data_IF_031241075120
#
_entry.id   IF_031241075120
#
_cell.length_a   1.000
_cell.length_b   1.000
_cell.length_c   1.000
_cell.angle_alpha   90.00
_cell.angle_beta   90.00
_cell.angle_gamma   90.00
#
_symmetry.space_group_name_H-M   'P 1'
#
loop_
_entity.id
_entity.type
_entity.pdbx_description
1 polymer ?
#
# COMPACT_ATOMS: atom_id res chain seq x y z
N UNK A 1 28.89 -1.54 -15.95
CA UNK A 1 27.89 -0.31 -15.78
C UNK A 1 28.02 0.36 -14.33
N UNK A 2 28.21 1.19 -14.33
CA UNK A 2 28.99 2.46 -12.84
C UNK A 2 28.21 2.04 -11.88
N UNK A 3 29.22 1.68 -10.59
CA UNK A 3 28.62 1.72 -9.51
C UNK A 3 28.42 2.49 -8.80
N UNK A 4 26.60 3.44 -8.77
CA UNK A 4 26.66 4.41 -8.06
C UNK A 4 27.06 4.12 -6.75
N UNK A 5 27.80 4.89 -6.46
CA UNK A 5 28.43 4.83 -4.86
C UNK A 5 26.99 6.00 -3.99
N UNK A 6 26.05 4.99 -3.20
CA UNK A 6 25.56 5.89 -2.48
C UNK A 6 26.30 6.23 -1.29
N UNK A 7 25.87 7.54 -0.61
CA UNK A 7 26.34 7.84 0.74
C UNK A 7 25.57 6.67 1.63
N UNK A 8 26.57 6.62 2.89
CA UNK A 8 25.80 5.57 3.80
C UNK A 8 25.03 6.71 4.68
N UNK A 9 23.89 5.91 5.35
CA UNK A 9 23.07 6.81 6.38
C UNK A 9 23.71 6.61 7.47
N UNK A 10 23.45 7.39 8.03
CA UNK A 10 24.65 7.48 9.83
C UNK A 10 23.27 6.70 10.56
N UNK A 11 22.33 7.37 10.92
CA UNK A 11 21.35 5.91 11.23
C UNK A 11 20.00 5.98 10.34
N UNK A 12 19.15 5.28 11.23
CA UNK A 12 17.66 5.09 10.85
C UNK A 12 16.83 6.81 10.99
N UNK A 13 17.51 7.58 12.09
CA UNK A 13 16.14 8.97 11.64
C UNK A 13 16.42 9.38 10.80
N UNK A 14 18.02 9.45 9.99
CA UNK A 14 18.04 10.22 8.61
C UNK A 14 17.45 9.86 7.44
N UNK A 15 16.81 8.07 7.45
CA UNK A 15 16.15 7.65 6.63
C UNK A 15 14.77 8.26 6.87
N UNK A 16 14.46 8.23 7.84
CA UNK A 16 12.98 8.64 8.49
C UNK A 16 12.43 10.01 8.11
N UNK A 17 13.98 10.87 7.97
CA UNK A 17 13.64 12.50 7.68
C UNK A 17 13.43 12.29 6.18
N UNK A 18 13.92 11.52 5.35
CA UNK A 18 13.95 11.22 3.94
C UNK A 18 12.03 10.95 3.16
N UNK A 19 11.77 10.45 4.60
CA UNK A 19 10.37 10.06 4.17
C UNK A 19 9.20 11.26 3.87
N UNK A 20 9.16 12.14 4.43
CA UNK A 20 8.04 13.28 3.91
C UNK A 20 8.98 14.03 3.14
N UNK A 21 10.29 14.09 2.36
CA UNK A 21 11.36 14.59 1.66
C UNK A 21 10.63 14.01 0.16
N UNK A 22 10.82 12.97 -0.21
CA UNK A 22 9.95 12.13 -0.78
C UNK A 22 8.54 12.14 -0.80
N UNK A 23 7.81 12.20 -0.03
CA UNK A 23 6.14 12.28 -0.06
C UNK A 23 6.15 13.79 -0.98
N UNK A 24 6.80 14.59 -0.51
CA UNK A 24 6.62 16.41 -1.16
C UNK A 24 7.02 15.92 -2.31
N UNK A 25 8.40 15.47 -2.37
CA UNK A 25 8.70 15.45 -4.06
C UNK A 25 7.62 15.00 -5.02
N UNK A 26 6.84 13.97 -4.52
CA UNK A 26 6.06 12.75 -5.65
C UNK A 26 4.88 13.38 -5.23
N UNK A 27 4.46 14.51 -4.25
CA UNK A 27 3.29 14.84 -4.36
C UNK A 27 3.41 16.15 -5.30
N UNK A 28 4.43 17.10 -5.49
CA UNK A 28 4.53 18.09 -6.39
C UNK A 28 4.75 17.48 -7.59
N UNK A 29 5.17 16.54 -8.39
CA UNK A 29 5.37 15.77 -9.88
C UNK A 29 4.39 16.30 -10.31
N UNK A 30 4.15 16.54 -11.63
CA UNK A 30 3.27 16.20 -12.52
C UNK A 30 2.47 14.82 -12.94
N UNK A 31 3.90 13.99 -13.33
CA UNK A 31 3.56 12.10 -13.96
C UNK A 31 2.37 11.87 -12.65
N UNK A 32 1.45 11.01 -12.52
CA UNK A 32 0.53 10.26 -12.17
C UNK A 32 1.54 8.75 -12.04
N UNK A 33 2.06 8.11 -12.81
CA UNK A 33 2.98 7.28 -12.63
C UNK A 33 4.25 7.00 -13.00
N UNK A 34 5.12 6.50 -12.57
CA UNK A 34 6.27 6.54 -12.66
C UNK A 34 7.00 5.11 -13.45
N UNK A 35 7.90 4.75 -14.10
CA UNK A 35 8.68 3.89 -14.59
C UNK A 35 9.26 3.34 -13.73
N UNK A 36 9.85 1.83 -13.58
CA UNK A 36 11.00 1.47 -12.76
C UNK A 36 12.00 1.86 -13.12
N UNK A 37 12.61 2.05 -13.93
CA UNK A 37 13.35 2.59 -14.69
C UNK A 37 14.10 3.57 -13.94
N UNK A 38 13.12 4.24 -13.78
CA UNK A 38 13.23 5.83 -13.53
C UNK A 38 13.04 6.14 -11.95
N UNK A 39 12.61 5.19 -10.96
CA UNK A 39 12.69 4.82 -9.83
C UNK A 39 13.99 4.20 -9.53
N UNK A 40 14.33 3.39 -10.52
CA UNK A 40 15.74 2.79 -9.87
C UNK A 40 16.85 3.37 -10.00
N UNK A 41 16.93 4.80 -10.54
CA UNK A 41 18.02 5.65 -10.72
C UNK A 41 17.68 6.89 -9.93
N UNK A 42 17.18 6.72 -8.70
CA UNK A 42 16.97 7.29 -7.72
C UNK A 42 18.49 7.81 -6.63
N UNK A 43 18.97 9.01 -6.36
CA UNK A 43 20.44 9.12 -6.39
C UNK A 43 20.62 9.11 -4.28
N UNK A 44 19.75 9.36 -4.02
CA UNK A 44 19.63 9.42 -2.64
C UNK A 44 19.95 8.16 -1.90
N UNK A 45 18.95 7.08 -2.08
CA UNK A 45 19.14 5.60 -1.53
C UNK A 45 18.94 4.78 -2.51
N UNK A 46 19.41 3.68 -2.84
CA UNK A 46 19.08 2.07 -3.77
C UNK A 46 17.64 2.05 -3.79
N UNK A 47 17.16 1.94 -4.87
CA UNK A 47 15.71 1.75 -5.06
C UNK A 47 15.90 0.84 -5.93
N UNK A 48 14.73 -0.54 -5.93
CA UNK A 48 14.90 -1.98 -6.27
C UNK A 48 12.94 -2.19 -7.00
N UNK A 49 12.51 -2.09 -8.40
CA UNK A 49 11.30 -1.97 -8.19
C UNK A 49 11.46 -4.04 -9.28
N UNK A 50 10.18 -4.45 -8.72
CA UNK A 50 10.22 -5.62 -9.46
C UNK A 50 8.47 -5.94 -9.73
N UNK A 51 8.33 -6.82 -11.00
CA UNK A 51 7.27 -6.71 -11.17
C UNK A 51 7.01 -8.63 -10.72
N UNK A 52 6.04 -8.73 -9.59
CA UNK A 52 5.94 -10.27 -9.30
C UNK A 52 4.17 -10.86 -9.62
N UNK A 53 3.90 -10.20 -10.22
CA UNK A 53 2.46 -10.58 -10.74
C UNK A 53 1.96 -12.07 -11.01
N UNK A 54 2.84 -12.47 -11.85
CA UNK A 54 2.81 -13.76 -11.96
C UNK A 54 3.24 -14.88 -10.76
N UNK A 55 3.77 -14.71 -9.32
CA UNK A 55 3.92 -15.05 -8.03
C UNK A 55 2.92 -15.34 -7.81
N UNK A 56 2.61 -16.61 -6.77
CA UNK A 56 1.50 -17.10 -6.09
C UNK A 56 1.94 -16.39 -4.57
N UNK A 57 1.06 -15.62 -4.30
CA UNK A 57 1.11 -15.19 -2.68
C UNK A 57 0.89 -16.27 -2.13
N UNK A 58 1.12 -16.15 -0.84
CA UNK A 58 1.24 -17.21 0.04
C UNK A 58 0.83 -16.80 1.67
N UNK A 59 -0.67 -16.38 1.44
CA UNK A 59 -1.38 -16.21 2.76
C UNK A 59 -2.17 -16.87 3.60
N UNK A 60 -1.06 -16.31 4.80
CA UNK A 60 -1.79 -17.12 6.34
C UNK A 60 -2.91 -16.78 6.59
N UNK A 61 -4.24 -17.08 6.21
CA UNK A 61 -5.13 -16.81 6.37
C UNK A 61 -5.80 -16.99 8.02
N UNK A 62 -6.49 -16.54 8.73
CA UNK A 62 -7.46 -17.62 9.66
C UNK A 62 -8.13 -18.26 9.45
N UNK A 63 -8.52 -19.10 9.19
CA UNK A 63 -9.65 -20.59 9.27
C UNK A 63 -10.83 -19.48 9.28
N UNK A 64 -11.49 -18.68 10.03
CA UNK A 64 -12.49 -17.94 10.59
C UNK A 64 -12.57 -17.14 9.39
N UNK A 65 -12.11 -16.49 9.46
CA UNK A 65 -11.90 -15.24 8.31
C UNK A 65 -11.95 -16.40 6.83
N UNK A 66 -10.89 -17.33 6.59
CA UNK A 66 -11.26 -17.82 5.47
C UNK A 66 -12.82 -18.10 5.04
N UNK A 67 -13.20 -18.98 6.07
CA UNK A 67 -14.75 -19.71 5.96
C UNK A 67 -15.33 -18.07 6.06
N UNK A 68 -15.36 -17.00 6.16
CA UNK A 68 -16.03 -15.76 6.22
C UNK A 68 -16.16 -15.17 4.49
N UNK A 69 -14.98 -15.40 3.96
CA UNK A 69 -14.49 -14.50 2.74
C UNK A 69 -15.41 -15.49 2.12
N UNK A 70 -15.36 -17.21 2.10
CA UNK A 70 -15.88 -18.00 0.94
C UNK A 70 -17.16 -18.11 0.94
N UNK A 71 -18.00 -17.70 1.83
CA UNK A 71 -18.80 -17.84 2.54
C UNK A 71 -20.26 -16.06 2.06
N UNK A 72 -18.91 -15.06 1.77
CA UNK A 72 -19.65 -13.71 1.79
C UNK A 72 -20.16 -13.78 0.81
N UNK A 73 -22.04 -13.72 0.60
CA UNK A 73 -23.03 -13.43 -0.06
C UNK A 73 -22.33 -12.44 -0.67
N UNK A 74 -22.03 -11.05 -0.59
CA UNK A 74 -22.00 -10.24 -1.20
C UNK A 74 -20.25 -10.20 -2.38
N UNK A 75 -19.49 -10.94 -1.78
CA UNK A 75 -18.25 -11.50 -2.86
C UNK A 75 -19.28 -12.04 -3.81
N UNK A 76 -20.41 -13.49 -3.43
CA UNK A 76 -20.46 -14.75 -4.23
C UNK A 76 -21.08 -13.95 -5.35
N UNK A 77 -22.42 -13.29 -4.78
CA UNK A 77 -23.06 -12.63 -5.44
C UNK A 77 -23.21 -10.92 -5.65
N UNK A 78 -22.61 -10.19 -5.91
CA UNK A 78 -22.03 -8.59 -6.11
C UNK A 78 -23.33 -7.70 -6.33
N UNK A 79 -24.45 -8.80 -7.47
CA UNK A 79 -25.41 -8.13 -8.21
C UNK A 79 -26.78 -8.15 -7.90
N UNK A 80 -26.82 -8.93 -6.44
CA UNK A 80 -28.43 -9.17 -5.77
C UNK A 80 -28.70 -8.19 -5.74
N UNK A 81 -30.49 -7.84 -5.41
CA UNK A 81 -31.23 -7.05 -5.30
C UNK A 81 -31.40 -6.87 -3.53
N UNK A 82 -30.29 -7.92 -2.86
CA UNK A 82 -30.29 -7.83 -1.19
C UNK A 82 -29.97 -6.59 -0.55
N UNK A 83 -29.53 -6.02 -1.79
CA UNK A 83 -28.29 -4.72 -1.27
C UNK A 83 -28.88 -3.14 -1.56
N UNK A 84 -29.40 -2.33 -0.81
CA UNK A 84 -30.11 -1.50 -1.12
C UNK A 84 -29.07 -0.38 -2.30
N UNK A 85 -28.56 -0.67 -2.29
CA UNK A 85 -27.42 -0.44 -3.64
C UNK A 85 -27.07 -1.01 -4.62
N UNK A 86 -27.07 -0.93 -5.98
CA UNK A 86 -27.24 -1.26 -7.27
C UNK A 86 -25.69 -1.92 -6.98
N UNK A 87 -25.56 -2.49 -8.17
CA UNK A 87 -24.12 -3.22 -8.24
C UNK A 87 -23.22 -2.23 -8.68
N UNK A 88 -21.96 -2.34 -8.22
CA UNK A 88 -20.88 -1.46 -7.99
C UNK A 88 -20.45 -1.16 -9.33
N UNK A 89 -20.24 -0.01 -9.99
CA UNK A 89 -20.13 0.69 -10.69
C UNK A 89 -18.39 0.89 -10.72
N UNK A 90 -17.70 0.45 -11.62
CA UNK A 90 -16.21 0.90 -11.67
C UNK A 90 -15.33 1.98 -10.72
N UNK A 91 -16.43 2.89 -10.63
CA UNK A 91 -15.61 4.07 -10.02
C UNK A 91 -16.10 3.45 -8.47
N UNK A 92 -16.69 2.56 -8.00
CA UNK A 92 -16.77 2.46 -6.31
C UNK A 92 -16.55 1.19 -5.72
N UNK A 93 -15.72 0.59 -6.29
CA UNK A 93 -14.82 -0.63 -5.75
C UNK A 93 -14.64 -0.81 -4.45
N UNK A 94 -13.64 0.44 -4.40
CA UNK A 94 -13.12 1.37 -2.36
C UNK A 94 -13.93 1.51 -2.15
N UNK A 95 -15.42 2.18 -2.33
CA UNK A 95 -15.89 2.15 -0.89
C UNK A 95 -16.81 0.35 -0.90
N UNK A 96 -16.99 -0.23 -2.00
CA UNK A 96 -17.84 -1.69 -2.01
C UNK A 96 -16.71 -2.24 -0.75
N UNK A 97 -15.73 -2.15 -1.24
CA UNK A 97 -14.64 -3.06 -0.95
C UNK A 97 -14.76 -3.09 0.85
N UNK A 98 -14.81 -1.10 1.33
CA UNK A 98 -14.73 -0.76 2.96
C UNK A 98 -16.12 -1.99 3.19
N UNK A 99 -17.41 -1.62 2.85
CA UNK A 99 -18.58 -2.48 3.32
C UNK A 99 -18.11 -3.85 3.39
N UNK A 100 -17.61 -4.71 1.95
CA UNK A 100 -17.54 -5.79 2.28
C UNK A 100 -16.81 -6.24 3.79
N UNK A 101 -15.31 -5.04 4.26
CA UNK A 101 -14.96 -5.49 4.80
C UNK A 101 -15.09 -5.38 6.48
N UNK A 102 -16.11 -4.47 6.55
CA UNK A 102 -16.84 -4.25 7.85
C UNK A 102 -17.41 -5.73 8.08
N UNK A 103 -19.03 -5.98 6.82
CA UNK A 103 -19.57 -7.26 7.20
C UNK A 103 -18.49 -8.66 7.67
N UNK A 104 -17.39 -8.62 7.02
CA UNK A 104 -16.70 -10.15 6.96
C UNK A 104 -16.20 -10.09 8.33
N UNK A 105 -15.55 -9.03 9.16
CA UNK A 105 -14.89 -8.58 10.52
C UNK A 105 -16.00 -8.45 11.23
N UNK A 106 -17.25 -8.08 11.04
CA UNK A 106 -18.42 -8.23 11.90
C UNK A 106 -18.79 -9.80 12.50
N UNK A 107 -18.51 -10.67 11.56
CA UNK A 107 -18.48 -11.71 11.28
C UNK A 107 -17.16 -12.83 11.69
N UNK A 108 -16.69 -12.51 12.29
CA UNK A 108 -15.11 -12.93 13.18
C UNK A 108 -14.58 -12.08 13.85
N UNK A 109 -14.10 -12.79 14.76
CA UNK A 109 -13.73 -12.45 16.35
C UNK A 109 -12.67 -12.60 15.84
N UNK A 110 -11.91 -11.62 14.86
CA UNK A 110 -10.58 -11.02 14.61
C UNK A 110 -10.19 -9.43 14.76
N UNK A 111 -9.00 -9.14 15.54
CA UNK A 111 -8.50 -8.07 15.59
C UNK A 111 -8.69 -6.91 14.50
N UNK A 112 -9.63 -5.77 14.50
CA UNK A 112 -10.00 -4.76 12.76
C UNK A 112 -8.18 -4.83 12.89
N UNK A 113 -7.27 -4.31 13.48
CA UNK A 113 -6.30 -3.45 13.22
C UNK A 113 -6.39 -2.21 12.67
N UNK A 114 -7.94 -1.89 12.42
CA UNK A 114 -7.79 -0.06 11.76
C UNK A 114 -7.13 0.38 12.32
N UNK A 115 -6.24 1.80 11.83
CA UNK A 115 -5.70 2.65 12.25
C UNK A 115 -6.12 3.97 11.62
N UNK A 116 -6.36 5.08 12.84
CA UNK A 116 -6.35 6.24 11.83
C UNK A 116 -5.80 6.72 10.99
N UNK A 117 -5.93 8.06 9.85
CA UNK A 117 -5.02 8.60 8.98
C UNK A 117 -4.35 9.99 10.26
N UNK A 118 -3.60 9.27 11.18
CA UNK A 118 -3.05 9.79 11.94
C UNK A 118 -1.38 10.69 11.20
N UNK A 119 -0.92 11.94 11.40
CA UNK A 119 0.22 11.95 11.18
C UNK A 119 0.29 13.13 9.82
N UNK A 120 1.37 14.42 9.52
CA UNK A 120 1.37 14.77 8.56
C UNK A 120 0.84 14.49 7.34
N UNK A 121 1.81 13.20 6.97
CA UNK A 121 1.78 12.70 5.57
C UNK A 121 0.44 12.00 4.99
N UNK A 122 0.00 10.85 6.20
CA UNK A 122 -1.42 10.59 6.21
C UNK A 122 -2.41 11.35 6.37
N UNK A 123 -2.49 12.76 7.18
CA UNK A 123 -3.68 13.63 7.09
C UNK A 123 -3.94 14.42 5.26
N UNK A 124 -2.72 14.35 4.71
CA UNK A 124 -2.64 14.83 3.10
C UNK A 124 -3.21 13.95 2.49
N UNK A 125 -3.04 12.85 2.23
CA UNK A 125 -3.81 11.60 2.08
C UNK A 125 -5.11 11.29 2.05
N UNK A 126 -5.61 11.53 3.24
CA UNK A 126 -6.64 11.46 3.91
C UNK A 126 -7.94 12.40 3.59
N UNK A 127 -6.97 13.76 3.54
CA UNK A 127 -7.56 15.08 2.58
C UNK A 127 -7.88 14.39 1.22
N UNK A 128 -6.84 14.11 0.43
CA UNK A 128 -6.96 13.56 -1.08
C UNK A 128 -6.67 14.21 -1.77
N UNK A 129 -6.00 14.29 -2.70
CA UNK A 129 -5.61 15.06 -4.23
C UNK A 129 -6.57 15.24 -4.64
N UNK A 130 -6.69 16.73 -5.22
CA UNK A 130 -7.70 17.29 -5.85
C UNK A 130 -7.32 17.88 -7.40
N UNK A 131 -7.42 17.31 -8.41
CA UNK A 131 -6.44 17.80 -10.16
C UNK A 131 -8.02 18.14 -11.00
N UNK A 132 -8.04 19.29 -11.14
CA UNK A 132 -9.10 19.57 -11.96
C UNK A 132 -10.68 19.62 -10.82
N UNK A 133 -10.58 19.82 -10.13
CA UNK A 133 -12.25 19.72 -9.64
C UNK A 133 -12.23 18.76 -8.80
N UNK A 134 -11.70 17.31 -9.02
CA UNK A 134 -12.38 16.41 -8.65
C UNK A 134 -10.92 15.46 -7.96
N UNK A 135 -11.44 14.83 -6.68
CA UNK A 135 -10.70 14.13 -5.76
C UNK A 135 -10.21 13.24 -6.80
N UNK A 136 -9.22 12.90 -7.12
CA UNK A 136 -8.68 12.27 -7.92
C UNK A 136 -7.57 10.73 -7.23
N UNK A 137 -6.83 11.39 -5.89
CA UNK A 137 -6.35 10.09 -5.10
C UNK A 137 -7.22 10.79 -3.68
N UNK A 138 -7.25 9.41 -3.07
CA UNK A 138 -7.83 9.70 -1.41
C UNK A 138 -7.69 8.46 -0.62
N UNK A 139 -7.03 8.37 0.28
CA UNK A 139 -6.99 7.76 1.50
C UNK A 139 -8.33 6.90 1.88
N UNK A 140 -8.59 5.60 2.32
CA UNK A 140 -9.38 5.35 2.33
C UNK A 140 -9.63 4.30 3.87
N UNK A 141 -8.77 3.47 4.03
CA UNK A 141 -8.23 2.42 5.42
C UNK A 141 -6.90 2.52 5.67
N UNK A 142 -6.73 2.17 6.48
CA UNK A 142 -5.13 1.89 7.19
C UNK A 142 -5.36 0.62 7.92
N UNK A 143 -4.91 -0.38 7.77
CA UNK A 143 -4.46 -1.75 8.68
C UNK A 143 -3.19 -1.66 9.15
N UNK A 144 -2.71 -2.17 10.74
CA UNK A 144 -1.84 -2.44 10.81
C UNK A 144 -1.90 -3.98 11.81
N UNK A 145 -1.39 -4.54 10.61
CA UNK A 145 -1.26 -6.20 10.77
C UNK A 145 -0.33 -6.49 12.36
N UNK A 146 1.25 -6.18 12.17
CA UNK A 146 1.96 -6.06 12.87
C UNK A 146 2.05 -4.45 12.78
N UNK A 147 3.36 -4.40 14.13
CA UNK A 147 4.51 -3.19 14.02
C UNK A 147 5.25 -2.71 12.75
N UNK A 148 5.49 -3.61 12.46
CA UNK A 148 6.31 -3.80 11.03
C UNK A 148 5.72 -4.11 9.83
N UNK A 149 4.50 -4.32 9.45
CA UNK A 149 3.79 -4.44 8.69
C UNK A 149 1.91 -3.86 8.31
N UNK A 150 1.90 -2.58 7.69
CA UNK A 150 1.19 -2.49 7.77
C UNK A 150 -0.11 -2.49 6.51
N UNK A 151 -0.78 -2.28 5.92
CA UNK A 151 -2.03 -2.47 4.78
C UNK A 151 -2.43 -1.16 4.47
N UNK A 152 -2.68 -0.44 3.50
CA UNK A 152 -2.72 0.83 3.11
C UNK A 152 -4.31 0.79 2.20
N UNK A 153 -5.73 0.89 2.23
CA UNK A 153 -5.95 1.12 1.31
C UNK A 153 -6.60 2.33 0.01
N UNK A 154 -6.13 2.80 -1.09
CA UNK A 154 -6.06 4.10 -1.70
C UNK A 154 -6.92 3.79 -3.03
N UNK A 155 -7.74 5.15 -3.02
CA UNK A 155 -8.31 5.27 -4.22
C UNK A 155 -7.41 5.91 -5.33
N UNK A 156 -7.32 5.54 -6.36
CA UNK A 156 -6.78 6.60 -7.11
C UNK A 156 -7.38 6.49 -8.84
N UNK A 157 -8.23 7.09 -9.10
CA UNK A 157 -8.69 7.66 -10.32
C UNK A 157 -7.98 8.64 -11.52
N UNK A 158 -6.29 8.60 -11.44
CA UNK A 158 -5.36 9.38 -12.17
C UNK A 158 -5.53 8.27 -13.38
N UNK A 159 -5.52 9.33 -14.24
CA UNK A 159 -5.85 8.16 -16.08
C UNK A 159 -4.43 7.46 -16.03
N UNK A 160 -4.07 6.55 -15.87
CA UNK A 160 -3.11 5.38 -16.51
C UNK A 160 -2.73 5.79 -18.20
N UNK A 161 -2.03 6.97 -18.06
CA UNK A 161 -1.47 6.90 -19.87
C UNK A 161 -1.73 5.83 -20.79
N UNK A 162 -3.14 5.55 -21.43
CA UNK A 162 -3.58 4.87 -22.66
C UNK A 162 -2.32 4.82 -23.66
N UNK A 163 -1.40 6.24 -23.40
CA UNK A 163 -0.43 6.32 -24.74
C UNK A 163 0.76 6.98 -24.24
N UNK A 164 1.27 5.77 -23.49
CA UNK A 164 2.92 5.96 -23.27
C UNK A 164 2.95 5.31 -24.57
N UNK A 165 4.03 5.80 -25.10
CA UNK A 165 4.55 5.45 -26.51
C UNK A 165 5.14 4.26 -27.02
N UNK A 166 5.25 3.39 -25.75
CA UNK A 166 5.93 2.25 -25.09
C UNK A 166 4.86 1.08 -25.19
N UNK A 167 3.43 1.38 -24.84
CA UNK A 167 2.57 -0.07 -25.61
C UNK A 167 2.67 -1.46 -24.14
N UNK A 168 3.72 -0.72 -23.06
CA UNK A 168 3.42 -1.63 -21.87
C UNK A 168 2.79 -1.42 -21.12
N UNK A 169 1.59 -2.40 -21.09
CA UNK A 169 0.59 -2.41 -19.73
C UNK A 169 1.41 -1.86 -18.80
N UNK A 170 0.84 -1.63 -17.38
CA UNK A 170 1.35 -0.61 -16.78
C UNK A 170 1.90 -1.46 -15.52
N UNK A 171 2.62 -2.50 -15.72
CA UNK A 171 3.45 -3.65 -15.25
C UNK A 171 4.35 -3.27 -14.11
N UNK A 172 5.24 -2.25 -15.46
CA UNK A 172 6.83 -1.70 -15.33
C UNK A 172 6.63 0.02 -14.42
N UNK A 173 5.71 0.04 -13.90
CA UNK A 173 5.96 1.24 -13.26
C UNK A 173 4.74 1.18 -11.43
N UNK A 174 4.88 2.17 -10.80
CA UNK A 174 4.60 2.66 -9.87
C UNK A 174 3.48 3.99 -9.95
N UNK A 175 2.78 4.15 -9.31
CA UNK A 175 1.23 5.46 -9.15
C UNK A 175 1.84 6.17 -8.08
N UNK A 176 1.96 7.19 -8.72
CA UNK A 176 1.82 8.20 -7.40
C UNK A 176 1.79 8.42 -6.32
N UNK A 177 -0.05 7.89 -6.46
CA UNK A 177 -0.30 7.60 -5.23
C UNK A 177 0.17 6.21 -4.33
N UNK A 178 0.80 5.27 -4.65
CA UNK A 178 1.19 4.10 -4.58
C UNK A 178 2.65 4.40 -3.82
N UNK A 179 3.55 5.05 -4.20
CA UNK A 179 4.68 5.75 -3.19
C UNK A 179 4.65 6.94 -2.50
N UNK A 180 3.82 7.55 -2.31
CA UNK A 180 3.10 8.37 -1.16
C UNK A 180 2.86 7.51 -0.02
N UNK A 181 2.11 6.66 -0.80
CA UNK A 181 1.31 5.64 0.44
C UNK A 181 2.66 4.79 1.25
N UNK A 182 3.10 4.48 0.53
CA UNK A 182 4.56 3.94 0.49
C UNK A 182 5.81 4.90 2.05
N UNK A 183 5.74 5.66 1.71
CA UNK A 183 6.71 6.67 2.37
C UNK A 183 5.97 6.98 3.29
N UNK A 184 4.37 7.49 3.48
CA UNK A 184 3.32 7.09 4.65
C UNK A 184 3.49 6.32 5.64
N UNK A 185 3.49 4.80 4.86
CA UNK A 185 4.03 3.90 5.87
C UNK A 185 5.00 3.87 6.56
N UNK A 186 6.03 3.88 5.89
CA UNK A 186 7.36 3.83 6.79
C UNK A 186 7.79 5.03 7.46
N UNK A 187 7.34 6.06 7.12
CA UNK A 187 7.40 7.28 8.11
C UNK A 187 6.71 6.91 9.45
N UNK A 188 5.57 6.37 9.44
CA UNK A 188 4.27 6.43 10.68
C UNK A 188 4.95 4.19 11.36
N UNK A 189 5.70 3.76 10.32
CA UNK A 189 6.16 2.60 11.17
C UNK A 189 7.36 3.17 12.34
N UNK A 190 8.12 4.59 11.86
CA UNK A 190 9.31 4.52 12.74
C UNK A 190 9.01 5.36 13.63
N UNK A 191 7.95 5.91 13.42
CA UNK A 191 7.85 7.39 14.15
C UNK A 191 6.67 7.19 15.22
N UNK A 192 6.32 7.83 16.62
CA UNK A 192 5.60 7.70 16.90
C UNK A 192 5.43 9.55 16.87
N UNK A 193 3.88 9.55 16.65
CA UNK A 193 2.87 11.39 15.91
C UNK A 193 2.13 11.45 16.63
N UNK A 194 2.11 12.43 17.76
CA UNK A 194 0.99 13.14 18.46
C UNK A 194 0.68 14.39 17.62
N UNK A 195 -0.68 14.85 17.99
CA UNK A 195 -1.20 15.68 17.47
C UNK A 195 -1.16 16.61 19.05
N UNK A 196 -1.18 17.97 18.64
CA UNK A 196 -1.30 19.22 19.68
C UNK A 196 -2.91 19.64 18.79
N UNK A 197 -3.63 19.54 19.89
CA UNK A 197 -4.73 20.42 19.83
C UNK A 197 -4.85 21.55 20.49
N UNK A 198 -3.87 22.20 21.23
CA UNK A 198 -4.29 23.62 21.36
C UNK A 198 -3.54 24.22 20.73
N UNK A 199 -2.49 23.67 19.75
CA UNK A 199 -1.75 24.18 18.23
C UNK A 199 -2.01 23.98 16.94
N UNK A 200 -3.35 23.11 16.70
CA UNK A 200 -3.57 22.56 15.56
C UNK A 200 -2.75 21.97 14.79
N UNK A 201 -1.42 21.46 15.31
CA UNK A 201 -0.22 21.12 14.52
C UNK A 201 -0.09 19.69 15.17
N UNK A 202 0.55 18.80 14.06
CA UNK A 202 1.46 17.78 14.66
C UNK A 202 2.78 18.11 15.22
N UNK A 203 2.83 17.72 16.41
CA UNK A 203 4.20 17.90 17.28
C UNK A 203 5.63 17.17 16.52
N UNK A 204 6.79 17.40 16.69
CA UNK A 204 8.04 16.85 16.23
C UNK A 204 7.40 14.98 16.69
N UNK A 205 7.99 14.65 15.12
CA UNK A 205 8.01 13.01 15.21
C UNK A 205 9.13 12.43 16.69
N UNK A 206 8.61 11.51 17.28
CA UNK A 206 9.59 10.79 18.17
C UNK A 206 9.85 9.20 17.27
N UNK A 207 11.33 9.05 17.08
CA UNK A 207 11.69 7.74 16.13
C UNK A 207 11.24 7.16 17.45
N UNK A 208 10.88 5.97 17.28
CA UNK A 208 10.79 4.69 17.85
C UNK A 208 11.33 3.39 17.20
N UNK A 209 11.17 3.25 16.20
CA UNK A 209 11.86 2.45 15.46
C UNK A 209 13.48 1.98 15.93
N UNK A 210 13.56 0.60 15.66
CA UNK A 210 14.67 -0.04 16.72
C UNK A 210 15.61 -0.29 15.56
N UNK A 211 15.11 -1.46 15.12
CA UNK A 211 15.15 -2.51 14.11
C UNK A 211 14.64 -3.16 13.23
N UNK A 212 15.05 -3.99 12.41
CA UNK A 212 14.12 -4.94 11.24
C UNK A 212 13.41 -4.24 10.21
N UNK A 213 13.26 -5.48 9.47
CA UNK A 213 12.18 -4.47 8.02
C UNK A 213 11.19 -4.05 8.34
N UNK A 214 11.09 -2.99 7.54
CA UNK A 214 9.42 -2.71 7.46
C UNK A 214 8.94 -3.19 6.29
N UNK A 215 7.59 -3.36 6.57
CA UNK A 215 6.92 -3.67 5.16
C UNK A 215 5.26 -2.66 4.90
N UNK A 216 5.23 -2.26 4.15
CA UNK A 216 4.24 -1.43 3.45
C UNK A 216 3.77 -2.29 2.31
N UNK A 217 2.07 -2.32 2.47
CA UNK A 217 1.67 -3.06 1.31
C UNK A 217 -0.07 -2.10 1.26
N UNK A 218 0.36 -1.51 -0.35
CA UNK A 218 -0.29 -0.35 -1.05
C UNK A 218 -1.46 -1.29 -1.88
N UNK A 219 -2.87 -0.56 -1.72
CA UNK A 219 -4.00 -1.41 -2.13
C UNK A 219 -4.52 -0.39 -3.23
N UNK A 220 -4.63 -0.30 -4.17
CA UNK A 220 -4.75 0.82 -4.90
C UNK A 220 -6.22 0.74 -5.35
N UNK A 221 -6.71 1.19 -5.47
CA UNK A 221 -8.26 0.98 -6.16
C UNK A 221 -8.44 1.56 -7.61
N UNK A 222 -8.20 1.76 -8.86
CA UNK A 222 -8.65 2.09 -9.81
C UNK A 222 -9.63 1.87 -10.60
N UNK A 223 -10.27 2.66 -11.40
CA UNK A 223 -11.64 2.23 -12.21
C UNK A 223 -11.51 1.37 -12.95
N UNK A 224 -12.18 0.18 -12.46
CA UNK A 224 -12.59 -1.15 -12.49
C UNK A 224 -11.30 -2.39 -12.35
N UNK A 225 -10.20 -1.61 -11.68
CA UNK A 225 -9.25 -2.22 -11.37
C UNK A 225 -8.14 -2.18 -10.19
N UNK A 226 -8.00 -3.13 -10.22
CA UNK A 226 -6.80 -3.05 -8.37
C UNK A 226 -5.37 -3.66 -8.48
N UNK A 227 -4.58 -2.60 -8.31
CA UNK A 227 -3.00 -2.86 -7.72
C UNK A 227 -2.77 -3.24 -6.54
N UNK A 228 -2.31 -3.97 -6.57
CA UNK A 228 -1.35 -4.48 -5.27
C UNK A 228 0.13 -4.16 -4.66
N UNK A 229 0.33 -3.27 -4.30
CA UNK A 229 2.46 -2.89 -4.61
C UNK A 229 2.50 -3.71 -2.59
N UNK A 230 3.38 -4.25 -2.63
CA UNK A 230 4.50 -4.14 -1.01
C UNK A 230 5.95 -3.73 -1.54
N UNK A 231 5.96 -2.98 -0.32
CA UNK A 231 7.22 -2.00 -0.47
C UNK A 231 8.04 -2.97 0.95
N UNK A 232 9.58 -2.87 0.94
CA UNK A 232 10.28 -3.43 2.00
C UNK A 232 11.36 -2.48 2.22
N UNK A 233 11.71 -2.21 3.57
CA UNK A 233 12.89 -1.68 3.83
C UNK A 233 13.85 -1.75 4.95
N UNK A 234 14.78 -1.97 5.65
CA UNK A 234 15.52 -2.07 6.69
C UNK A 234 16.67 -1.04 6.77
N UNK A 235 16.03 -0.04 7.58
CA UNK A 235 16.33 1.48 7.97
C UNK A 235 17.66 1.00 8.95
N UNK A 236 17.42 -0.56 9.28
CA UNK A 236 19.09 -0.05 10.45
C UNK A 236 20.37 -0.12 9.42
N UNK A 237 19.73 -1.30 8.48
CA UNK A 237 21.40 -0.66 7.48
C UNK A 237 21.84 0.32 6.94
N UNK A 238 23.15 0.41 7.17
CA UNK A 238 23.67 1.48 6.30
C UNK A 238 23.38 2.03 4.93
N UNK A 239 23.32 0.52 4.16
CA UNK A 239 23.03 1.63 2.68
C UNK A 239 21.51 0.85 2.59
N UNK A 240 20.56 1.54 3.11
CA UNK A 240 19.09 0.93 3.28
C UNK A 240 18.72 0.67 1.92
N UNK A 241 17.92 -0.47 0.82
CA UNK A 241 17.18 -0.75 -0.12
C UNK A 241 16.17 -0.55 0.27
N UNK A 242 15.51 0.07 -0.23
CA UNK A 242 13.62 0.41 -0.96
C UNK A 242 13.47 -0.72 -1.88
N UNK A 243 12.69 -2.47 -1.69
CA UNK A 243 12.33 -2.85 -2.77
C UNK A 243 10.83 -2.66 -2.78
N UNK A 244 10.34 -2.11 -4.16
CA UNK A 244 8.86 -1.71 -4.50
C UNK A 244 8.52 -3.15 -5.53
N UNK A 245 7.57 -4.17 -5.41
CA UNK A 245 7.28 -5.18 -5.89
C UNK A 245 6.00 -5.06 -6.02
N UNK A 246 5.59 -4.60 -7.48
CA UNK A 246 3.99 -5.02 -7.97
C UNK A 246 3.93 -6.66 -7.73
N UNK A 247 2.89 -6.75 -6.58
CA UNK A 247 2.20 -8.21 -6.54
C UNK A 247 0.77 -8.48 -6.71
N UNK A 248 0.62 -7.92 -8.00
CA UNK A 248 -1.03 -8.44 -7.98
C UNK A 248 -1.54 -7.26 -9.02
N UNK A 249 -2.19 -7.32 -10.19
CA UNK A 249 -2.91 -6.45 -10.72
C UNK A 249 -4.69 -7.31 -11.20
N UNK A 250 -5.62 -6.60 -10.56
CA UNK A 250 -6.94 -7.99 -10.79
C UNK A 250 -7.74 -6.62 -11.78
N UNK A 251 -8.68 -7.47 -12.06
CA UNK A 251 -9.83 -6.83 -13.03
C UNK A 251 -10.66 -7.06 -11.94
N UNK A 252 -11.29 -5.82 -11.80
CA UNK A 252 -13.00 -6.00 -10.87
C UNK A 252 -14.12 -5.52 -11.88
N UNK A 253 -13.82 -5.10 -13.12
CA UNK A 253 -15.23 -4.74 -13.75
C UNK A 253 -16.11 -5.86 -14.22
N UNK A 254 -17.47 -4.94 -13.90
CA UNK A 254 -18.60 -6.40 -13.77
C UNK A 254 -18.62 -7.46 -14.88
N UNK A 255 -18.81 -6.67 -16.28
CA UNK A 255 -18.42 -7.45 -17.21
C UNK A 255 -17.34 -8.68 -17.06
N UNK A 256 -16.23 -9.17 -16.12
CA UNK A 256 -15.84 -9.72 -16.26
C UNK A 256 -15.12 -10.44 -14.68
N UNK A 257 -16.31 -10.31 -13.65
CA UNK A 257 -16.08 -10.72 -12.29
C UNK A 257 -15.25 -11.96 -11.88
N UNK A 258 -15.04 -11.64 -11.24
CA UNK A 258 -14.49 -13.07 -10.93
C UNK A 258 -13.92 -12.97 -9.25
N UNK A 259 -14.65 -13.89 -8.68
CA UNK A 259 -14.83 -13.41 -7.20
C UNK A 259 -13.22 -14.15 -6.69
N UNK A 260 -12.31 -15.37 -7.11
CA UNK A 260 -11.63 -15.24 -6.89
C UNK A 260 -10.29 -14.30 -6.88
N UNK A 261 -10.67 -13.45 -7.52
CA UNK A 261 -10.12 -12.06 -7.56
C UNK A 261 -10.06 -11.44 -6.52
N UNK A 262 -11.31 -11.16 -6.06
CA UNK A 262 -12.08 -10.35 -5.03
C UNK A 262 -11.68 -11.20 -3.80
N UNK A 263 -11.67 -12.20 -3.59
CA UNK A 263 -10.59 -13.47 -2.36
C UNK A 263 -9.46 -13.00 -2.11
N UNK A 264 -8.39 -12.64 -3.19
CA UNK A 264 -7.02 -12.55 -2.99
C UNK A 264 -7.15 -10.87 -2.53
N UNK A 265 -8.02 -10.02 -3.09
CA UNK A 265 -7.90 -8.30 -2.57
C UNK A 265 -7.90 -8.59 -1.29
N UNK A 266 -9.22 -9.05 -0.59
CA UNK A 266 -9.26 -9.44 0.92
C UNK A 266 -8.84 -9.69 1.41
N UNK A 267 -7.47 -10.72 1.49
CA UNK A 267 -6.95 -11.42 1.42
C UNK A 267 -5.38 -10.40 2.39
N UNK A 268 -5.40 -9.31 0.51
CA UNK A 268 -4.13 -8.54 0.82
C UNK A 268 -4.30 -7.74 1.53
N UNK A 269 -5.50 -7.01 1.77
CA UNK A 269 -5.69 -6.22 2.80
C UNK A 269 -6.22 -6.74 4.08
N UNK A 270 -6.49 -8.08 4.20
CA UNK A 270 -6.58 -8.13 5.98
C UNK A 270 -5.45 -9.44 6.36
N UNK A 271 -4.45 -9.93 5.52
CA UNK A 271 -3.80 -10.97 5.98
C UNK A 271 -3.07 -10.80 4.79
N UNK A 272 -2.07 -9.56 4.88
CA UNK A 272 -1.21 -9.56 3.84
C UNK A 272 -0.04 -10.50 4.26
N UNK A 273 0.48 -11.15 3.27
CA UNK A 273 1.49 -12.18 2.97
C UNK A 273 3.37 -12.02 3.75
N UNK A 274 3.40 -12.45 4.52
CA UNK A 274 5.19 -11.88 5.08
C UNK A 274 6.01 -12.41 4.03
N UNK A 275 7.02 -11.95 3.60
CA UNK A 275 7.95 -12.06 3.25
C UNK A 275 8.68 -13.01 3.79
N UNK A 276 9.18 -13.92 2.93
CA UNK A 276 10.09 -15.27 3.37
C UNK A 276 11.41 -15.64 3.87
N UNK A 277 11.08 -13.74 4.42
CA UNK A 277 13.13 -13.48 4.54
C UNK A 277 13.56 -13.75 6.15
N UNK A 278 12.40 -14.01 6.61
CA UNK A 278 12.85 -14.11 8.33
C UNK A 278 12.82 -15.41 8.47
N UNK A 279 13.73 -16.37 7.66
CA UNK A 279 14.32 -17.56 8.05
C UNK A 279 15.55 -17.00 8.58
N UNK A 280 15.56 -16.61 10.21
CA UNK A 280 16.65 -16.66 11.11
C UNK A 280 17.78 -17.56 10.40
N UNK A 281 18.91 -16.75 10.07
CA UNK A 281 20.38 -17.54 9.55
C UNK A 281 20.90 -18.37 10.98
N UNK A 282 20.35 -18.77 11.12
CA UNK A 282 20.79 -20.09 12.59
C UNK A 282 22.31 -19.79 13.07
N UNK A 283 22.77 -19.34 13.63
CA UNK A 283 24.29 -19.24 13.79
C UNK A 283 25.24 -20.50 13.51
N UNK A 284 26.44 -20.15 12.93
CA UNK A 284 27.46 -21.45 13.01
C UNK A 284 27.71 -21.52 14.51
N UNK A 285 27.66 -22.25 14.83
CA UNK A 285 28.33 -23.13 16.21
C UNK A 285 29.36 -23.10 15.81
N UNK A 286 30.73 -22.51 16.77
CA UNK A 286 32.33 -22.81 16.78
C UNK A 286 32.40 -24.49 16.88
#
# INVERSE_FOLDING_TARGET
MGSSTYEPFRDAQEFSNLMPELFNLYWSYEPDAFSFDFLQRTKDFKVVCKDATAEKADFTTPPALERAIQNSARINSPDTSEYPWGPPVDDSWTGWMGITIDSLIEGVDISRGEEEFGGPLFSVLGAGLVVNGHRRVLGHRLFKHRPNHWTFMIRDHSPLDSKGKDGKNGKNCLLRSEIMGITSILYRQMNEIRWDLRKHKYMQPRLTYQDGTLTATIVTFMVGKVRVVQATCDPSNRYPTLTCTLRGLYNLSMSCYDKSSVHKIVKWILCPPKLAWEVPLRGKKA
#
